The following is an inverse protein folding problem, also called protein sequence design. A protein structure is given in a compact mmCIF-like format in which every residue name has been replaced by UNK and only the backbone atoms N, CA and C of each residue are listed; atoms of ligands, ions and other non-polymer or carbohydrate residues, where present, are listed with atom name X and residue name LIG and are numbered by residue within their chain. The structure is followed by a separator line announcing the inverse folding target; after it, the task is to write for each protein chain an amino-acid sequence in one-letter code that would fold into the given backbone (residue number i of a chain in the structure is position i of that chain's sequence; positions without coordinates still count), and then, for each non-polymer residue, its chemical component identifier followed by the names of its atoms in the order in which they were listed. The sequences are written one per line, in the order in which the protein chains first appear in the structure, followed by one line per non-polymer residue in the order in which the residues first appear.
data_IF_573721893863
#
_entry.id   IF_573721893863
#
_cell.length_a   1.000
_cell.length_b   1.000
_cell.length_c   1.000
_cell.angle_alpha   90.00
_cell.angle_beta   90.00
_cell.angle_gamma   90.00
#
_symmetry.space_group_name_H-M   'P 1'
#
loop_
_entity.id
_entity.type
_entity.pdbx_description
1 polymer ?
#
# COMPACT_ATOMS: atom_id res chain seq x y z
N UNK A 1 -1.99 7.34 17.01
CA UNK A 1 -1.22 7.45 15.89
C UNK A 1 -2.36 7.64 14.90
N UNK A 2 -3.07 8.36 14.16
CA UNK A 2 -3.77 8.01 13.02
C UNK A 2 -3.39 7.69 11.50
N UNK A 3 -3.43 6.27 11.58
CA UNK A 3 -3.48 5.58 10.07
C UNK A 3 -4.57 5.81 9.02
N UNK A 4 -5.69 6.32 9.36
CA UNK A 4 -6.70 6.75 8.44
C UNK A 4 -6.06 7.91 7.40
N UNK A 5 -5.61 9.23 7.52
CA UNK A 5 -4.90 9.87 6.37
C UNK A 5 -4.08 9.25 5.44
N UNK A 6 -3.47 8.32 5.62
CA UNK A 6 -2.44 7.32 4.97
C UNK A 6 -3.20 6.42 3.82
N UNK A 7 -3.93 5.93 4.66
CA UNK A 7 -4.98 5.13 3.97
C UNK A 7 -5.69 6.08 2.73
N UNK A 8 -6.37 6.93 3.34
CA UNK A 8 -7.15 8.11 2.29
C UNK A 8 -6.18 8.34 1.25
N UNK A 9 -5.38 8.64 1.59
CA UNK A 9 -4.27 9.67 0.56
C UNK A 9 -3.93 8.36 -0.43
N UNK A 10 -3.78 7.23 -0.32
CA UNK A 10 -3.37 6.07 -1.28
C UNK A 10 -4.62 5.68 -2.07
N UNK A 11 -5.74 5.42 -1.03
CA UNK A 11 -6.82 5.28 -2.10
C UNK A 11 -6.98 6.61 -2.92
N UNK A 12 -6.97 7.47 -2.64
CA UNK A 12 -7.41 8.41 -3.47
C UNK A 12 -6.38 9.33 -4.70
N UNK A 13 -4.95 8.81 -4.56
CA UNK A 13 -4.22 8.58 -5.56
C UNK A 13 -4.56 7.27 -7.06
N UNK A 14 -5.11 6.02 -6.08
CA UNK A 14 -5.04 5.41 -7.34
C UNK A 14 -6.79 5.32 -7.20
N UNK A 15 -7.55 5.50 -7.06
CA UNK A 15 -8.97 6.28 -7.76
C UNK A 15 -8.67 7.23 -8.56
N UNK A 16 -7.61 7.93 -8.43
CA UNK A 16 -7.52 9.15 -9.51
C UNK A 16 -7.04 8.36 -10.83
N UNK A 17 -5.67 8.02 -11.11
CA UNK A 17 -5.75 6.49 -12.10
C UNK A 17 -6.61 5.50 -12.29
N UNK A 18 -7.30 4.99 -11.82
CA UNK A 18 -8.27 3.50 -11.54
C UNK A 18 -9.31 4.24 -11.22
N UNK A 19 -10.05 4.51 -11.77
CA UNK A 19 -11.40 5.25 -11.10
C UNK A 19 -12.52 3.85 -10.77
N UNK A 20 -11.91 2.62 -11.72
CA UNK A 20 -12.88 0.98 -11.42
C UNK A 20 -12.66 0.69 -10.67
N UNK A 21 -11.25 0.98 -9.98
CA UNK A 21 -10.55 -0.08 -8.56
C UNK A 21 -11.60 -0.12 -7.31
N UNK A 22 -11.73 -1.00 -6.96
CA UNK A 22 -12.10 -1.13 -5.42
C UNK A 22 -11.04 -1.06 -4.83
N UNK A 23 -10.69 0.19 -3.37
CA UNK A 23 -10.06 0.02 -2.63
C UNK A 23 -10.69 0.15 -1.42
N UNK A 24 -10.62 -0.98 -0.67
CA UNK A 24 -10.91 -1.26 0.55
C UNK A 24 -9.69 -1.37 1.90
N UNK A 25 -9.85 -0.33 2.92
CA UNK A 25 -9.06 -0.94 3.68
C UNK A 25 -9.54 -1.54 5.60
N UNK A 26 -8.95 -2.72 5.89
CA UNK A 26 -9.25 -2.94 7.41
C UNK A 26 -8.21 -2.57 8.30
N UNK A 27 -9.15 -2.61 9.72
CA UNK A 27 -8.02 -2.11 10.55
C UNK A 27 -7.61 -3.34 10.70
N UNK A 28 -6.57 -3.61 10.54
CA UNK A 28 -5.70 -4.57 11.17
C UNK A 28 -5.20 -4.21 12.46
N UNK A 29 -4.15 -4.92 12.95
CA UNK A 29 -3.69 -5.16 14.16
C UNK A 29 -2.66 -3.58 14.89
N UNK A 30 -2.90 -3.03 15.38
CA UNK A 30 -2.10 -1.98 15.56
C UNK A 30 -0.69 -1.67 15.34
N UNK A 31 -0.30 -1.26 14.42
CA UNK A 31 0.81 -0.57 14.37
C UNK A 31 1.16 -1.25 12.75
N UNK A 32 0.10 -2.61 11.87
CA UNK A 32 0.51 -3.14 10.69
C UNK A 32 0.23 -2.30 9.22
N UNK A 33 1.10 -2.36 8.66
CA UNK A 33 0.50 -1.56 7.40
C UNK A 33 0.52 -2.42 5.91
N UNK A 34 -0.28 -3.36 5.26
CA UNK A 34 -0.54 -4.10 4.85
C UNK A 34 -1.57 -3.87 3.51
N UNK A 35 -0.24 -4.29 1.69
CA UNK A 35 -1.42 -3.69 0.73
C UNK A 35 -0.80 -5.14 -0.21
N UNK A 36 -2.31 -5.05 -0.73
CA UNK A 36 -3.09 -6.58 -1.35
C UNK A 36 -3.81 -6.04 -2.69
N UNK A 37 -3.11 -6.39 -3.91
CA UNK A 37 -3.73 -6.46 -4.89
C UNK A 37 -4.37 -7.27 -5.76
N UNK A 38 -5.37 -7.28 -5.99
CA UNK A 38 -6.24 -8.69 -6.64
C UNK A 38 -6.10 -9.92 -5.63
N UNK A 39 -5.98 -9.88 -4.33
CA UNK A 39 -5.67 -11.13 -3.61
C UNK A 39 -4.56 -11.58 -3.93
N UNK A 40 -3.05 -10.58 -3.86
CA UNK A 40 -1.73 -11.26 -3.84
C UNK A 40 -0.99 -9.84 -2.79
N UNK A 41 -0.10 -10.36 -1.86
CA UNK A 41 0.14 -9.58 -0.73
C UNK A 41 1.58 -8.37 -1.35
N UNK A 42 1.40 -7.58 -1.59
CA UNK A 42 2.63 -6.75 -2.31
C UNK A 42 3.42 -6.13 -1.81
N UNK A 43 3.00 -5.86 0.04
CA UNK A 43 3.68 -5.32 0.64
C UNK A 43 2.93 -5.62 1.75
N UNK A 44 4.74 -5.91 3.29
CA UNK A 44 3.92 -5.77 4.65
C UNK A 44 5.04 -4.23 5.22
N UNK A 45 4.54 -3.97 5.84
CA UNK A 45 5.31 -2.86 6.59
C UNK A 45 5.67 -3.86 8.15
N UNK A 46 5.03 -4.86 8.32
CA UNK A 46 6.23 -5.37 9.38
C UNK A 46 7.35 -6.26 9.24
N UNK A 47 7.42 -6.67 7.71
CA UNK A 47 8.31 -7.47 6.82
C UNK A 47 9.17 -6.37 6.57
N UNK A 48 9.02 -4.85 6.28
CA UNK A 48 10.06 -3.72 5.72
C UNK A 48 10.89 -3.46 6.99
N UNK A 49 9.69 -2.74 7.88
CA UNK A 49 9.63 -2.02 9.09
C UNK A 49 9.09 -0.48 8.87
N UNK A 50 9.15 -0.16 7.30
CA UNK A 50 8.55 1.17 7.26
C UNK A 50 7.43 1.29 5.77
N UNK A 51 6.74 2.26 5.89
CA UNK A 51 5.70 2.76 5.25
C UNK A 51 6.28 2.40 3.47
N UNK A 52 5.17 1.53 2.72
CA UNK A 52 5.67 1.55 1.14
C UNK A 52 5.50 3.05 0.41
N UNK A 53 6.04 3.18 -0.33
CA UNK A 53 6.40 4.36 -1.22
C UNK A 53 4.62 4.35 -1.87
N UNK A 54 3.85 5.12 -1.51
CA UNK A 54 2.54 5.59 -2.30
C UNK A 54 3.02 5.67 -3.74
N UNK A 55 3.40 6.13 -4.86
CA UNK A 55 3.62 6.29 -6.13
C UNK A 55 3.72 4.62 -6.84
N UNK A 56 4.88 3.85 -5.98
CA UNK A 56 5.08 2.27 -6.54
C UNK A 56 3.82 1.67 -6.38
N UNK A 57 2.87 1.85 -4.89
CA UNK A 57 1.79 1.20 -5.22
C UNK A 57 0.63 1.13 -5.46
N UNK A 58 0.77 2.45 -6.68
CA UNK A 58 -0.19 3.09 -7.30
C UNK A 58 0.10 2.10 -9.03
N UNK A 59 1.74 2.78 -9.15
CA UNK A 59 2.19 1.75 -9.96
C UNK A 59 1.68 0.02 -10.39
N UNK A 60 1.69 -0.50 -9.34
CA UNK A 60 1.59 -1.89 -9.02
C UNK A 60 -0.02 -2.12 -9.31
N UNK A 61 -0.53 -1.17 -9.05
CA UNK A 61 -2.13 -1.24 -8.91
C UNK A 61 -2.12 -0.97 -10.63
N UNK A 62 -2.32 -0.35 -11.04
CA UNK A 62 -2.04 -0.25 -12.36
C UNK A 62 -1.43 -1.18 -13.49
N UNK A 63 -0.96 -1.46 -12.46
CA UNK A 63 -0.02 -2.97 -13.90
C UNK A 63 -0.79 -4.17 -14.12
N UNK A 64 -1.16 -4.75 -12.24
CA UNK A 64 -2.14 -5.62 -11.43
C UNK A 64 -3.68 -5.38 -12.65
N UNK A 65 -3.82 -4.04 -12.59
CA UNK A 65 -5.13 -3.56 -13.49
C UNK A 65 -5.30 -3.71 -15.20
N UNK A 66 -3.53 -4.08 -15.54
CA UNK A 66 -3.52 -4.25 -16.89
C UNK A 66 -3.10 -5.89 -17.57
N UNK A 67 -3.57 -6.84 -15.78
CA UNK A 67 -3.42 -8.02 -16.13
C UNK A 67 -1.90 -8.02 -16.21
N UNK A 68 -1.15 -7.46 -15.69
CA UNK A 68 0.13 -7.44 -15.68
C UNK A 68 0.65 -8.45 -14.26
N UNK A 69 1.79 -9.19 -14.38
CA UNK A 69 2.19 -10.26 -13.22
C UNK A 69 2.27 -9.25 -11.93
N UNK A 70 1.31 -9.17 -10.53
CA UNK A 70 1.45 -8.38 -9.43
C UNK A 70 2.89 -8.51 -8.89
N UNK A 71 3.94 -7.62 -9.16
CA UNK A 71 4.77 -7.74 -8.54
C UNK A 71 4.89 -7.40 -7.11
N UNK A 72 5.76 -7.79 -5.81
CA UNK A 72 5.87 -7.64 -4.69
C UNK A 72 6.83 -5.48 -4.69
N UNK A 73 5.98 -4.66 -3.93
CA UNK A 73 6.76 -3.72 -3.78
C UNK A 73 8.21 -3.85 -2.98
N UNK A 74 9.10 -3.30 -3.83
CA UNK A 74 10.40 -3.01 -3.46
C UNK A 74 10.63 -2.01 -2.76
N UNK A 75 10.39 -0.79 -3.16
CA UNK A 75 10.67 0.49 -2.47
C UNK A 75 9.63 1.03 -1.24
N UNK A 76 10.18 1.38 -0.02
CA UNK A 76 9.98 2.01 1.05
C UNK A 76 10.19 3.14 0.91
N UNK A 77 9.24 3.82 1.46
CA UNK A 77 9.06 5.30 1.58
C UNK A 77 10.16 5.88 2.46
N UNK A 78 11.13 6.29 2.05
CA UNK A 78 12.26 6.72 3.37
C UNK A 78 12.01 7.76 4.05
N UNK A 79 11.47 7.99 5.15
CA UNK A 79 11.55 8.55 6.24
C UNK A 79 10.69 8.13 7.74
N UNK A 80 11.32 7.64 8.90
CA UNK A 80 10.64 6.95 9.94
C UNK A 80 10.40 6.09 10.16
N UNK A 81 11.72 5.70 10.97
CA UNK A 81 11.99 4.10 12.01
C UNK A 81 10.39 4.61 12.47
N UNK A 82 10.50 3.25 12.32
CA UNK A 82 9.03 2.69 13.30
C UNK A 82 9.62 1.87 14.29
N UNK A 83 10.57 2.11 15.51
CA UNK A 83 11.46 1.51 16.03
C UNK A 83 9.82 1.27 17.22
N UNK A 84 9.98 -0.39 16.91
CA UNK A 84 8.90 -1.07 18.11
C UNK A 84 9.70 -1.01 19.17
N UNK A 85 9.36 -0.28 20.33
CA UNK A 85 10.12 -0.28 21.80
C UNK A 85 8.56 -1.09 22.60
#
# INVERSE_FOLDING_TARGET
MRLAPRFEELKRQILAKLPNATVTGNVGRTSSFEVEINGVKVYSKLEKGAFPDFAEVVHLAIDASNGMEVKPCTKTGSRGLCILL
#
